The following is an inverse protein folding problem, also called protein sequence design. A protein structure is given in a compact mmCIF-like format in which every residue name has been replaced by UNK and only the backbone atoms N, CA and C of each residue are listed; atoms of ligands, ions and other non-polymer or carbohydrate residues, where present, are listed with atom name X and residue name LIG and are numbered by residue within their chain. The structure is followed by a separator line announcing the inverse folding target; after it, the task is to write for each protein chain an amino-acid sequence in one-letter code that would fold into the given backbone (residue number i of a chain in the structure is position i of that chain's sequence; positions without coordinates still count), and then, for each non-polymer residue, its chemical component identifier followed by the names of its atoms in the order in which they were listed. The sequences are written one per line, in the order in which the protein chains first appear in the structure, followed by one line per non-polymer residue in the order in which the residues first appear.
data_IF_114808266036
#
_entry.id   IF_114808266036
#
_cell.length_a   1.000
_cell.length_b   1.000
_cell.length_c   1.000
_cell.angle_alpha   90.00
_cell.angle_beta   90.00
_cell.angle_gamma   90.00
#
_symmetry.space_group_name_H-M   'P 1'
#
loop_
_entity.id
_entity.type
_entity.pdbx_description
1 polymer ?
#
# COMPACT_ATOMS: atom_id res chain seq x y z
N UNK A 1 0.50 -22.92 -27.62
CA UNK A 1 0.13 -21.57 -28.59
C UNK A 1 -1.43 -21.54 -29.49
N UNK A 2 -2.39 -20.98 -28.09
CA UNK A 2 -3.40 -20.91 -28.84
C UNK A 2 -3.91 -20.10 -29.55
N UNK A 3 -3.81 -19.96 -31.14
CA UNK A 3 -4.40 -19.82 -32.32
C UNK A 3 -6.48 -19.97 -31.89
N UNK A 4 -6.87 -18.83 -31.43
CA UNK A 4 -8.40 -18.76 -32.20
C UNK A 4 -8.68 -18.23 -33.43
N UNK A 5 -9.51 -18.86 -34.12
CA UNK A 5 -9.44 -18.44 -35.21
C UNK A 5 -10.64 -17.37 -35.77
N UNK A 6 -10.37 -16.57 -36.09
CA UNK A 6 -11.02 -14.93 -36.83
C UNK A 6 -12.27 -15.77 -37.75
N UNK A 7 -13.35 -15.42 -37.37
CA UNK A 7 -14.59 -15.39 -37.47
C UNK A 7 -14.86 -13.74 -37.73
N UNK A 8 -14.56 -13.08 -38.92
CA UNK A 8 -14.96 -11.82 -39.29
C UNK A 8 -16.14 -10.97 -38.19
N UNK A 9 -15.71 -10.13 -37.05
CA UNK A 9 -16.58 -9.10 -36.45
C UNK A 9 -16.04 -8.19 -37.00
N UNK A 10 -17.08 -6.94 -37.27
CA UNK A 10 -16.58 -5.93 -37.74
C UNK A 10 -15.30 -5.14 -36.65
N UNK A 11 -14.60 -4.44 -37.58
CA UNK A 11 -13.78 -3.38 -36.79
C UNK A 11 -14.22 -2.43 -35.66
N UNK A 12 -15.47 -2.52 -35.36
CA UNK A 12 -15.70 -1.49 -34.49
C UNK A 12 -15.86 -1.45 -32.67
N UNK A 13 -15.60 -2.80 -32.29
CA UNK A 13 -16.16 -3.12 -31.35
C UNK A 13 -14.54 -3.63 -29.95
N UNK A 14 -13.35 -3.41 -30.35
CA UNK A 14 -12.31 -3.87 -29.75
C UNK A 14 -11.43 -2.92 -28.69
N UNK A 15 -12.28 -1.73 -28.03
CA UNK A 15 -11.72 -0.67 -27.80
C UNK A 15 -12.88 -0.94 -25.76
N UNK A 16 -13.13 -1.73 -26.03
CA UNK A 16 -13.99 -1.51 -24.56
C UNK A 16 -14.04 -3.05 -23.55
N UNK A 17 -12.74 -3.52 -23.38
CA UNK A 17 -12.12 -4.57 -22.56
C UNK A 17 -10.65 -4.28 -21.54
N UNK A 18 -10.59 -3.51 -20.61
CA UNK A 18 -10.90 -3.95 -19.22
C UNK A 18 -10.75 -2.42 -18.61
N UNK A 19 -11.73 -1.72 -18.50
CA UNK A 19 -11.84 -0.87 -17.45
C UNK A 19 -11.68 -1.19 -15.79
N UNK A 20 -11.84 -2.62 -15.33
CA UNK A 20 -12.34 -3.01 -14.35
C UNK A 20 -11.14 -3.50 -13.92
N UNK A 21 -10.49 -3.91 -12.24
CA UNK A 21 -9.46 -4.84 -11.94
C UNK A 21 -10.09 -6.05 -12.16
N UNK A 22 -8.99 -7.22 -12.83
CA UNK A 22 -9.71 -8.57 -12.74
C UNK A 22 -9.81 -9.34 -11.78
N UNK A 23 -9.17 -8.76 -10.54
CA UNK A 23 -9.60 -8.95 -9.19
C UNK A 23 -10.36 -9.18 -7.79
N UNK A 24 -10.63 -7.58 -8.12
CA UNK A 24 -11.56 -6.79 -7.72
C UNK A 24 -12.63 -6.67 -7.70
N UNK A 25 -12.87 -6.99 -9.36
CA UNK A 25 -13.87 -6.40 -10.23
C UNK A 25 -14.43 -4.86 -10.48
N UNK A 26 -13.43 -4.32 -10.15
CA UNK A 26 -13.63 -2.89 -9.72
C UNK A 26 -12.90 -1.62 -10.78
N UNK A 27 -13.93 -1.21 -11.07
CA UNK A 27 -13.30 0.13 -12.33
C UNK A 27 -12.71 1.36 -11.66
N UNK A 28 -13.33 1.39 -10.25
CA UNK A 28 -12.51 2.99 -9.46
C UNK A 28 -12.37 1.78 -8.14
N UNK A 29 -11.18 1.97 -7.55
CA UNK A 29 -11.08 1.22 -5.98
C UNK A 29 -10.20 2.79 -5.50
N UNK A 30 -10.29 2.46 -4.25
CA UNK A 30 -9.11 3.72 -3.41
C UNK A 30 -8.26 3.94 -4.15
N UNK A 31 -7.26 4.73 -4.68
CA UNK A 31 -5.72 4.14 -4.62
C UNK A 31 -4.98 4.21 -3.25
N UNK A 32 -5.22 4.41 -2.33
CA UNK A 32 -5.03 4.79 -1.19
C UNK A 32 -5.33 2.94 -0.68
N UNK A 33 -6.17 2.32 -0.84
CA UNK A 33 -6.42 1.02 -0.66
C UNK A 33 -6.14 0.14 -1.44
N UNK A 34 -6.10 0.20 -2.73
CA UNK A 34 -5.85 -1.02 -3.50
C UNK A 34 -4.62 -0.67 -4.51
N UNK A 35 -3.87 0.28 -3.98
CA UNK A 35 -2.40 1.13 -4.53
C UNK A 35 -2.15 1.64 -6.28
N UNK A 36 -1.90 1.53 -7.28
CA UNK A 36 -2.08 1.94 -8.17
C UNK A 36 -2.55 0.47 -9.23
N UNK A 37 -3.13 1.53 -10.31
CA UNK A 37 -3.90 0.22 -11.18
C UNK A 37 -2.38 0.23 -12.51
N UNK A 38 -2.24 -0.77 -12.95
CA UNK A 38 -1.62 -1.40 -13.83
C UNK A 38 -2.33 -1.74 -14.99
N UNK A 39 -1.91 -1.86 -16.29
CA UNK A 39 -2.78 -1.86 -17.37
C UNK A 39 -1.82 -2.64 -18.39
N UNK A 40 -1.90 -3.52 -18.84
CA UNK A 40 -1.15 -4.13 -20.08
C UNK A 40 -1.41 -5.17 -20.31
N UNK A 41 -2.07 -4.78 -21.94
CA UNK A 41 -2.48 -5.83 -23.16
C UNK A 41 -3.84 -5.87 -23.12
N UNK A 42 -4.60 -6.56 -22.54
CA UNK A 42 -6.08 -6.90 -22.46
C UNK A 42 -6.17 -7.24 -20.51
N UNK A 43 -5.24 -7.03 -19.64
CA UNK A 43 -5.78 -7.13 -18.51
C UNK A 43 -5.20 -6.01 -17.30
N UNK A 44 -5.50 -5.43 -16.29
CA UNK A 44 -6.00 -4.30 -15.82
C UNK A 44 -6.00 -5.14 -14.30
N UNK A 45 -5.28 -4.55 -13.38
CA UNK A 45 -5.49 -5.42 -11.94
C UNK A 45 -4.61 -3.81 -11.03
N UNK A 46 -4.74 -3.57 -9.53
CA UNK A 46 -4.65 -2.80 -8.88
C UNK A 46 -3.32 -4.15 -8.16
N UNK A 47 -2.30 -2.89 -7.79
CA UNK A 47 -0.83 -3.46 -7.49
C UNK A 47 -1.03 -4.23 -6.03
N UNK A 48 -2.00 -3.79 -5.10
CA UNK A 48 -2.19 -3.97 -4.12
C UNK A 48 -3.02 -5.82 -4.34
N UNK A 49 -3.74 -5.56 -4.64
CA UNK A 49 -5.13 -6.89 -5.50
C UNK A 49 -3.69 -7.84 -5.68
N UNK A 50 -3.09 -7.60 -6.82
CA UNK A 50 -1.38 -8.59 -7.07
C UNK A 50 -0.83 -8.98 -5.59
N UNK A 51 -0.10 -8.21 -4.72
CA UNK A 51 0.54 -8.42 -4.11
C UNK A 51 -0.07 -9.83 -3.13
N UNK A 52 -0.82 -9.23 -2.72
CA UNK A 52 -1.78 -9.85 -1.56
C UNK A 52 -2.82 -11.23 -2.49
N UNK A 53 -2.36 -11.76 -3.79
CA UNK A 53 -3.05 -12.53 -4.05
C UNK A 53 -2.49 -14.08 -3.53
N UNK A 54 -3.06 -14.65 -3.00
CA UNK A 54 -2.00 -15.98 -1.57
C UNK A 54 -1.82 -17.09 -2.59
N UNK A 55 -2.00 -16.77 -3.83
CA UNK A 55 -1.29 -18.24 -4.97
C UNK A 55 -0.61 -17.66 -5.68
N UNK A 56 -0.65 -16.24 -5.96
CA UNK A 56 0.07 -16.33 -7.49
C UNK A 56 1.78 -16.09 -7.37
N UNK A 57 2.68 -17.17 -8.37
CA UNK A 57 3.11 -17.19 -8.44
C UNK A 57 4.04 -15.40 -9.28
N UNK A 58 4.61 -14.38 -8.57
CA UNK A 58 5.08 -13.26 -9.44
C UNK A 58 6.19 -13.56 -10.31
N UNK A 59 6.23 -13.77 -11.14
CA UNK A 59 8.15 -13.93 -12.06
C UNK A 59 8.34 -12.52 -11.99
N UNK A 60 9.65 -11.63 -11.66
CA UNK A 60 10.29 -10.72 -11.77
C UNK A 60 10.78 -11.35 -13.32
N UNK A 61 10.65 -10.33 -13.81
CA UNK A 61 11.37 -9.92 -15.21
C UNK A 61 12.74 -9.44 -14.98
N UNK A 62 13.78 -10.40 -15.15
CA UNK A 62 14.94 -9.44 -14.78
C UNK A 62 15.31 -7.99 -15.52
N UNK A 63 14.17 -7.51 -16.32
CA UNK A 63 14.11 -6.22 -17.46
C UNK A 63 13.33 -5.48 -16.84
N UNK A 64 12.84 -5.61 -16.42
CA UNK A 64 11.60 -4.93 -15.76
C UNK A 64 11.17 -4.72 -14.33
N UNK A 65 10.99 -5.64 -13.67
CA UNK A 65 10.79 -5.47 -12.44
C UNK A 65 9.41 -5.67 -11.82
N UNK A 66 8.63 -6.06 -12.90
CA UNK A 66 7.26 -6.22 -13.00
C UNK A 66 6.80 -7.59 -12.35
N UNK A 67 5.81 -7.36 -11.36
CA UNK A 67 4.59 -8.26 -10.84
C UNK A 67 3.28 -8.83 -11.57
N UNK A 68 4.19 -10.05 -13.09
CA UNK A 68 2.88 -10.89 -13.03
C UNK A 68 2.06 -11.80 -12.91
N UNK A 69 0.60 -11.85 -13.04
CA UNK A 69 -0.05 -12.88 -13.19
C UNK A 69 0.61 -14.29 -13.63
N UNK A 70 0.59 -15.33 -13.55
CA UNK A 70 0.31 -16.40 -14.93
C UNK A 70 -0.49 -16.55 -15.06
N UNK A 71 -0.97 -16.70 -16.22
CA UNK A 71 -2.41 -16.96 -16.93
C UNK A 71 -2.52 -18.28 -16.87
N UNK A 72 -1.94 -19.36 -16.14
CA UNK A 72 -2.84 -20.36 -15.50
C UNK A 72 -3.37 -20.36 -14.36
N UNK A 73 -3.12 -19.03 -13.64
CA UNK A 73 -3.84 -19.22 -11.67
C UNK A 73 -5.20 -18.55 -12.36
N UNK A 74 -5.27 -17.59 -13.31
CA UNK A 74 -6.04 -16.70 -13.73
C UNK A 74 -7.87 -17.89 -13.24
N UNK A 75 -8.07 -19.22 -14.36
CA UNK A 75 -8.95 -19.59 -14.16
C UNK A 75 -9.39 -20.01 -12.33
N UNK A 76 -8.54 -20.36 -11.81
CA UNK A 76 -8.92 -20.91 -10.04
C UNK A 76 -9.52 -19.33 -9.54
N UNK A 77 -8.62 -18.12 -9.52
CA UNK A 77 -9.00 -16.86 -9.20
C UNK A 77 -10.58 -16.45 -9.27
N UNK A 78 -10.90 -17.18 -10.82
CA UNK A 78 -12.02 -16.37 -11.01
C UNK A 78 -13.54 -17.20 -10.83
N UNK A 79 -12.69 -17.98 -9.66
CA UNK A 79 -13.94 -19.02 -8.95
C UNK A 79 -14.28 -18.90 -7.55
N UNK A 80 -12.59 -18.20 -6.94
CA UNK A 80 -12.81 -17.69 -5.54
C UNK A 80 -14.16 -16.80 -5.50
N UNK A 81 -15.21 -17.11 -3.92
CA UNK A 81 -16.07 -16.21 -3.90
C UNK A 81 -15.89 -15.40 -2.68
N UNK A 82 -16.12 -14.44 -3.06
CA UNK A 82 -15.76 -13.01 -1.79
C UNK A 82 -16.75 -13.62 -1.20
N UNK A 83 -16.75 -13.94 0.69
CA UNK A 83 -17.14 -14.19 1.76
C UNK A 83 -18.32 -12.82 1.97
N UNK A 84 -17.81 -11.57 2.10
CA UNK A 84 -17.95 -10.36 2.06
C UNK A 84 -19.47 -9.88 0.72
N UNK A 85 -19.30 -9.84 -0.23
CA UNK A 85 -19.59 -9.29 -1.84
C UNK A 85 -20.97 -10.34 -1.89
N UNK A 86 -20.12 -11.44 -1.48
CA UNK A 86 -20.75 -12.64 -2.56
C UNK A 86 -20.49 -13.01 -3.95
N UNK A 87 -19.48 -11.90 -4.53
CA UNK A 87 -19.21 -12.18 -5.92
C UNK A 87 -17.69 -12.92 -6.29
N UNK A 88 -17.60 -13.24 -7.33
CA UNK A 88 -16.29 -14.40 -7.61
C UNK A 88 -15.01 -13.46 -7.68
N UNK A 89 -13.98 -13.85 -7.94
CA UNK A 89 -12.80 -13.40 -7.99
C UNK A 89 -12.03 -12.93 -7.03
N UNK A 90 -12.14 -13.63 -6.04
CA UNK A 90 -11.74 -12.82 -4.87
C UNK A 90 -10.18 -13.60 -4.19
N UNK A 91 -9.31 -13.01 -5.11
CA UNK A 91 -7.46 -13.39 -4.65
C UNK A 91 -7.12 -13.59 -3.61
N UNK A 92 -7.56 -12.76 -2.76
CA UNK A 92 -7.00 -12.79 -1.10
C UNK A 92 -7.82 -13.44 -0.53
N UNK A 93 -7.00 -15.06 0.07
CA UNK A 93 -7.18 -15.70 0.79
C UNK A 93 -7.07 -15.66 2.45
N UNK A 94 -7.77 -16.55 3.45
CA UNK A 94 -6.67 -16.48 4.84
C UNK A 94 -6.26 -17.29 5.07
N UNK A 95 -4.82 -16.88 5.74
CA UNK A 95 -3.76 -17.49 5.82
C UNK A 95 -4.05 -18.41 7.01
N UNK A 96 -4.68 -18.68 7.78
CA UNK A 96 -5.38 -20.00 8.87
C UNK A 96 -5.01 -20.87 8.06
N UNK A 97 -4.80 -21.92 8.34
CA UNK A 97 -4.64 -22.99 7.86
C UNK A 97 -6.47 -23.73 7.97
N UNK A 98 -6.85 -24.47 6.95
CA UNK A 98 -8.05 -25.26 7.21
C UNK A 98 -9.59 -23.92 6.74
N UNK A 99 -8.75 -22.53 6.80
CA UNK A 99 -9.76 -21.53 6.69
C UNK A 99 -10.00 -21.53 5.15
N UNK A 100 -11.45 -21.51 4.28
CA UNK A 100 -11.83 -21.20 3.05
C UNK A 100 -12.33 -20.06 2.46
N UNK A 101 -11.77 -18.69 3.83
CA UNK A 101 -12.57 -17.86 3.58
C UNK A 101 -11.62 -16.86 2.58
N UNK A 102 -11.76 -16.12 1.11
CA UNK A 102 -11.57 -15.36 0.63
C UNK A 102 -12.51 -14.47 0.38
N UNK A 103 -11.57 -13.19 0.00
CA UNK A 103 -11.90 -11.82 0.13
C UNK A 103 -11.30 -11.18 -1.22
N UNK A 104 -12.11 -9.86 -1.71
CA UNK A 104 -11.72 -8.97 -2.50
C UNK A 104 -10.78 -7.73 -1.32
N UNK A 105 -9.96 -7.32 -1.63
CA UNK A 105 -9.29 -5.93 -1.15
C UNK A 105 -10.35 -5.32 -0.79
N UNK A 106 -10.87 -4.38 -1.61
CA UNK A 106 -11.66 -3.24 -1.31
C UNK A 106 -12.64 -3.82 -0.25
N UNK A 107 -13.38 -5.05 -0.02
CA UNK A 107 -13.89 -5.66 0.51
C UNK A 107 -13.49 -6.41 2.22
N UNK A 108 -12.07 -6.48 2.38
CA UNK A 108 -11.71 -6.29 3.52
C UNK A 108 -12.16 -5.08 4.57
N UNK A 109 -12.08 -4.31 4.38
CA UNK A 109 -12.62 -3.13 5.47
C UNK A 109 -13.97 -3.43 5.83
N UNK A 110 -15.24 -3.93 4.97
CA UNK A 110 -16.31 -4.28 5.57
C UNK A 110 -16.25 -5.60 5.86
N UNK A 111 -15.69 -6.44 5.35
CA UNK A 111 -15.33 -7.77 5.72
C UNK A 111 -14.85 -7.71 7.36
N UNK A 112 -13.94 -6.74 8.22
CA UNK A 112 -13.49 -6.68 8.97
C UNK A 112 -12.47 -7.62 9.04
N UNK A 113 -11.48 -7.42 7.61
CA UNK A 113 -10.66 -8.58 6.97
C UNK A 113 -9.14 -7.45 7.47
N UNK A 114 -7.99 -8.45 8.14
CA UNK A 114 -6.51 -7.74 8.50
C UNK A 114 -5.87 -8.30 7.42
N UNK A 115 -5.22 -7.75 6.32
CA UNK A 115 -4.23 -7.11 5.51
C UNK A 115 -2.66 -6.95 5.96
N UNK A 116 -2.00 -7.51 5.50
CA UNK A 116 -0.30 -7.13 6.35
C UNK A 116 0.81 -6.71 5.33
N UNK A 117 0.54 -5.38 4.86
CA UNK A 117 1.53 -4.60 4.04
C UNK A 117 3.25 -4.63 4.40
N UNK A 118 3.35 -5.88 4.65
CA UNK A 118 4.61 -6.42 4.84
C UNK A 118 5.04 -7.92 4.30
N UNK A 119 6.31 -8.14 4.30
CA UNK A 119 6.84 -9.68 3.96
C UNK A 119 6.91 -10.47 4.93
N UNK A 120 6.01 -11.41 5.34
CA UNK A 120 5.25 -12.34 4.12
C UNK A 120 4.00 -11.41 4.45
N UNK A 121 3.72 -11.31 3.43
CA UNK A 121 2.00 -10.92 3.04
C UNK A 121 1.25 -11.73 3.66
N UNK A 122 0.64 -11.26 4.62
CA UNK A 122 -0.34 -12.58 5.28
C UNK A 122 -1.78 -11.88 5.29
N UNK A 123 -2.94 -12.26 4.99
CA UNK A 123 -4.15 -11.98 5.04
C UNK A 123 -5.30 -12.96 5.91
N UNK A 124 -5.77 -12.26 6.61
CA UNK A 124 -6.54 -13.07 7.27
C UNK A 124 -8.09 -12.65 7.64
N UNK A 125 -9.18 -13.39 7.42
CA UNK A 125 -10.72 -13.25 7.96
C UNK A 125 -11.19 -12.52 8.95
N UNK A 126 -12.43 -11.94 9.09
CA UNK A 126 -12.78 -12.10 10.79
C UNK A 126 -12.53 -12.50 11.78
N UNK A 127 -12.47 -13.89 11.70
CA UNK A 127 -12.50 -15.25 12.60
C UNK A 127 -10.95 -15.19 13.12
N UNK A 128 -10.14 -14.96 12.21
CA UNK A 128 -8.74 -15.47 12.37
C UNK A 128 -8.02 -14.46 12.16
N UNK A 129 -7.86 -13.34 12.28
CA UNK A 129 -7.52 -11.87 12.40
C UNK A 129 -7.00 -11.92 13.62
N UNK A 130 -5.57 -11.43 13.71
CA UNK A 130 -4.64 -10.72 14.95
C UNK A 130 -5.77 -9.71 15.68
N UNK A 131 -5.51 -9.78 16.97
CA UNK A 131 -6.17 -9.21 17.65
C UNK A 131 -5.22 -8.64 18.98
N UNK A 132 -5.43 -7.41 19.01
CA UNK A 132 -4.43 -6.83 20.94
C UNK A 132 -5.10 -7.34 21.69
N UNK A 133 -3.96 -7.44 22.60
CA UNK A 133 -4.20 -8.07 23.96
C UNK A 133 -4.48 -7.18 25.04
N UNK A 134 -5.44 -6.42 24.98
CA UNK A 134 -6.16 -5.95 25.89
C UNK A 134 -8.02 -5.51 25.64
N UNK A 135 -8.43 -5.83 26.83
CA UNK A 135 -9.88 -5.83 26.96
C UNK A 135 -10.88 -5.37 26.61
N UNK A 136 -10.47 -4.64 26.98
CA UNK A 136 -11.41 -3.03 26.64
C UNK A 136 -10.85 -1.71 26.80
N UNK A 137 -11.92 -1.00 26.06
CA UNK A 137 -11.20 0.74 26.05
C UNK A 137 -12.22 1.05 27.08
N UNK A 138 -11.48 1.77 28.60
CA UNK A 138 -12.66 2.28 29.99
C UNK A 138 -13.53 3.38 29.02
N UNK A 139 -14.14 3.29 30.09
CA UNK A 139 -15.78 3.63 29.79
C UNK A 139 -15.57 5.59 29.07
N UNK A 140 -16.24 5.81 28.39
CA UNK A 140 -15.65 7.69 27.97
C UNK A 140 -14.68 7.60 27.09
N UNK A 141 -14.16 6.77 27.08
CA UNK A 141 -12.81 6.92 26.00
C UNK A 141 -12.99 7.41 24.66
N UNK A 142 -12.14 8.31 24.52
CA UNK A 142 -11.90 9.20 23.26
C UNK A 142 -10.92 8.87 22.42
N UNK A 143 -10.98 8.74 20.74
CA UNK A 143 -10.15 8.67 19.74
C UNK A 143 -9.01 9.67 20.27
N UNK A 144 -7.90 9.80 20.15
CA UNK A 144 -6.66 10.54 20.73
C UNK A 144 -6.51 11.66 19.18
N UNK A 145 -6.83 11.14 18.31
CA UNK A 145 -6.65 11.83 16.79
C UNK A 145 -8.30 13.17 16.83
N UNK A 146 -9.50 12.35 16.26
CA UNK A 146 -10.67 13.23 16.01
C UNK A 146 -11.52 13.43 17.72
N UNK A 147 -11.06 12.94 18.74
CA UNK A 147 -11.74 13.27 19.95
C UNK A 147 -13.11 12.96 19.85
N UNK A 148 -13.40 11.64 19.28
CA UNK A 148 -14.91 11.26 19.16
C UNK A 148 -14.58 10.31 19.97
N UNK A 149 -16.12 9.21 21.09
CA UNK A 149 -15.68 8.00 21.48
C UNK A 149 -15.16 6.85 20.68
N UNK A 150 -14.53 5.70 21.46
CA UNK A 150 -14.42 4.72 20.40
C UNK A 150 -14.94 4.02 20.98
N UNK A 151 -15.14 3.06 20.91
CA UNK A 151 -16.44 1.29 21.05
C UNK A 151 -15.91 0.83 22.41
N UNK A 152 -16.55 0.99 23.02
CA UNK A 152 -16.17 0.14 24.36
C UNK A 152 -15.35 -0.73 24.53
N UNK A 153 -16.07 -1.63 22.99
CA UNK A 153 -15.32 -3.38 23.15
C UNK A 153 -13.97 -3.35 21.80
N UNK A 154 -13.48 -4.67 22.53
CA UNK A 154 -12.45 -5.05 21.60
C UNK A 154 -13.25 -4.92 20.38
N UNK A 155 -12.84 -4.53 18.99
CA UNK A 155 -13.20 -4.62 17.74
C UNK A 155 -12.41 -4.12 16.95
N UNK A 156 -12.91 -4.60 15.71
CA UNK A 156 -12.38 -4.47 14.44
C UNK A 156 -11.42 -2.90 14.07
N UNK A 157 -12.78 -1.68 14.59
CA UNK A 157 -11.97 -0.33 14.45
C UNK A 157 -11.81 0.27 15.59
N UNK A 158 -11.28 -0.33 16.85
CA UNK A 158 -10.40 0.30 18.03
C UNK A 158 -9.34 0.07 18.24
N UNK A 159 -8.78 1.01 17.85
CA UNK A 159 -6.90 0.39 18.16
C UNK A 159 -6.18 1.00 19.39
N UNK A 160 -5.62 0.52 20.34
CA UNK A 160 -4.80 0.75 21.06
C UNK A 160 -3.10 0.95 21.00
N UNK A 161 -2.38 1.45 21.77
CA UNK A 161 -1.22 1.93 21.80
C UNK A 161 -0.69 0.50 22.38
N UNK A 162 0.20 -0.36 22.13
CA UNK A 162 0.72 -1.38 22.55
C UNK A 162 1.22 -1.17 24.05
N UNK A 163 2.17 -0.07 23.68
CA UNK A 163 3.42 0.06 24.68
C UNK A 163 2.68 0.31 25.96
N UNK A 164 1.84 1.69 26.00
CA UNK A 164 1.28 2.05 27.19
C UNK A 164 -0.20 1.47 27.12
N UNK A 165 -0.73 1.46 26.54
CA UNK A 165 -2.26 0.67 26.87
C UNK A 165 -3.60 1.61 27.22
N UNK A 166 -3.18 3.07 27.14
CA UNK A 166 -4.25 4.17 27.54
C UNK A 166 -4.46 4.85 26.09
N UNK A 167 -3.75 5.03 24.81
CA UNK A 167 -3.79 5.35 24.16
C UNK A 167 -4.26 4.63 23.21
N UNK A 168 -5.92 5.46 23.09
CA UNK A 168 -6.83 4.51 21.80
C UNK A 168 -7.11 5.11 20.88
N UNK A 169 -7.38 4.57 19.71
CA UNK A 169 -8.16 5.58 17.95
C UNK A 169 -8.68 4.53 17.29
N UNK A 170 -9.79 5.34 16.56
CA UNK A 170 -9.95 4.70 15.65
C UNK A 170 -9.35 4.28 14.64
N UNK A 171 -9.30 2.80 13.80
CA UNK A 171 -8.29 2.39 13.17
C UNK A 171 -8.89 3.31 11.57
N UNK A 172 -9.28 3.71 11.45
CA UNK A 172 -9.56 5.31 10.31
C UNK A 172 -8.84 6.03 10.45
N UNK A 173 -9.04 6.68 11.74
CA UNK A 173 -8.28 7.88 11.70
C UNK A 173 -6.41 7.55 12.20
N UNK A 174 -6.21 6.37 13.00
CA UNK A 174 -4.95 6.42 12.44
C UNK A 174 -4.55 6.09 10.65
N UNK A 175 -5.69 5.35 10.40
CA UNK A 175 -4.82 5.14 8.61
C UNK A 175 -5.31 5.98 7.76
N UNK A 176 -5.42 7.42 8.11
CA UNK A 176 -5.98 8.85 7.86
C UNK A 176 -4.93 9.61 7.77
N UNK A 177 -4.14 9.44 9.32
CA UNK A 177 -2.84 9.95 9.87
C UNK A 177 -1.71 10.29 9.11
N UNK A 178 -1.45 9.79 8.18
CA UNK A 178 -0.16 9.59 7.24
C UNK A 178 0.21 10.69 6.11
N UNK A 179 -0.66 11.58 6.09
CA UNK A 179 -0.08 12.62 5.54
C UNK A 179 1.41 13.60 5.82
N UNK A 180 2.44 12.71 5.85
CA UNK A 180 3.34 13.22 6.07
C UNK A 180 4.13 13.47 8.19
N UNK A 181 3.95 12.97 8.87
CA UNK A 181 3.93 12.83 10.47
C UNK A 181 4.82 12.00 10.92
N UNK A 182 5.73 11.51 12.08
CA UNK A 182 6.28 10.81 12.36
C UNK A 182 5.45 9.62 13.37
N UNK A 183 6.19 8.09 12.81
CA UNK A 183 4.87 7.13 13.56
C UNK A 183 5.08 6.75 14.36
N UNK A 184 4.76 7.74 15.65
CA UNK A 184 4.78 7.28 16.78
C UNK A 184 3.64 7.31 17.92
N UNK A 185 3.62 6.73 18.89
CA UNK A 185 2.38 7.52 19.76
C UNK A 185 2.30 9.00 20.39
N UNK A 186 1.13 9.60 20.29
CA UNK A 186 1.03 10.60 20.59
C UNK A 186 1.26 10.67 22.19
N UNK A 187 1.43 10.05 22.93
CA UNK A 187 1.19 10.30 24.58
C UNK A 187 2.69 9.50 25.22
N UNK A 188 3.14 8.30 24.66
CA UNK A 188 4.20 7.60 25.60
C UNK A 188 5.19 7.96 24.46
N UNK A 189 5.09 8.51 22.73
CA UNK A 189 6.20 8.55 22.17
C UNK A 189 6.63 7.05 21.39
N UNK A 190 6.31 6.22 21.91
CA UNK A 190 6.79 4.59 22.05
C UNK A 190 6.91 4.60 19.99
N UNK A 191 7.57 4.42 19.58
CA UNK A 191 7.45 3.94 18.23
C UNK A 191 7.56 2.79 17.33
N UNK A 192 8.92 1.72 18.37
CA UNK A 192 8.94 0.64 18.15
C UNK A 192 7.51 -0.12 17.98
N UNK A 193 7.20 -0.74 19.10
CA UNK A 193 6.14 -2.31 19.30
C UNK A 193 4.67 -0.99 18.82
N UNK A 194 4.65 0.16 19.08
CA UNK A 194 3.61 1.00 17.88
C UNK A 194 3.57 0.58 16.56
N UNK A 195 4.49 0.86 16.00
CA UNK A 195 4.83 0.72 14.27
C UNK A 195 4.66 -0.83 14.42
N UNK A 196 4.92 -1.75 15.09
CA UNK A 196 4.87 -3.00 14.81
C UNK A 196 3.28 -3.93 15.01
N UNK A 197 2.96 -2.96 15.59
CA UNK A 197 1.42 -3.72 16.63
C UNK A 197 0.54 -3.19 15.01
N UNK A 198 1.09 -1.48 14.75
CA UNK A 198 0.25 -1.32 13.60
C UNK A 198 0.00 -2.00 12.71
N UNK A 199 1.24 -2.07 12.11
CA UNK A 199 1.52 -3.07 10.93
C UNK A 199 1.11 -4.19 10.79
N UNK A 200 0.91 -5.32 12.03
CA UNK A 200 0.28 -6.27 12.41
C UNK A 200 -1.00 -6.76 12.29
N UNK A 201 -1.64 -5.63 12.87
CA UNK A 201 -2.94 -5.20 12.55
C UNK A 201 -3.31 -4.73 11.42
N UNK A 202 -2.61 -4.73 10.24
CA UNK A 202 -3.10 -3.90 8.97
C UNK A 202 -2.59 -2.65 9.03
N UNK A 203 -2.81 -1.78 9.29
CA UNK A 203 -2.39 -0.41 8.85
C UNK A 203 -1.38 -0.28 8.54
N UNK A 204 -2.08 0.21 7.03
CA UNK A 204 -0.90 0.67 6.06
C UNK A 204 -0.06 1.70 6.31
N UNK A 205 1.19 1.53 6.26
CA UNK A 205 2.56 2.38 7.43
C UNK A 205 3.65 2.94 5.63
N UNK A 206 3.68 3.83 4.97
CA UNK A 206 4.62 3.66 3.98
C UNK A 206 5.57 3.24 4.24
N UNK A 207 6.44 2.58 3.48
CA UNK A 207 7.72 1.86 3.61
C UNK A 207 8.83 3.13 4.40
N UNK A 208 9.39 4.21 3.74
CA UNK A 208 10.05 5.21 4.60
C UNK A 208 10.31 5.46 5.63
N UNK A 209 8.87 5.45 6.47
CA UNK A 209 8.97 5.58 7.78
C UNK A 209 9.32 4.03 8.23
N UNK A 210 9.19 2.95 7.93
CA UNK A 210 9.78 1.95 8.72
C UNK A 210 11.45 1.33 7.95
N UNK A 211 11.42 1.68 6.88
CA UNK A 211 13.19 1.40 6.43
C UNK A 211 14.21 2.33 7.20
N UNK A 212 13.68 3.13 7.78
CA UNK A 212 14.73 4.07 8.63
C UNK A 212 15.41 3.46 10.11
N UNK A 213 14.56 2.92 10.50
CA UNK A 213 14.31 2.84 11.90
C UNK A 213 14.49 1.36 12.84
N UNK A 214 14.26 0.65 11.91
CA UNK A 214 14.07 -1.00 12.19
C UNK A 214 15.22 -1.88 12.57
N UNK A 215 16.72 -0.91 11.47
CA UNK A 215 17.81 -1.62 11.45
C UNK A 215 18.63 -0.83 12.67
N UNK A 216 18.30 -0.46 13.80
CA UNK A 216 18.93 0.44 14.89
C UNK A 216 19.07 -0.60 15.88
N UNK A 217 18.62 -1.85 16.06
CA UNK A 217 18.94 -2.30 17.27
C UNK A 217 19.14 -4.01 17.07
N UNK A 218 20.44 -4.39 17.09
CA UNK A 218 20.79 -5.85 17.34
C UNK A 218 20.84 -7.04 15.81
N UNK A 219 22.18 -6.30 14.87
CA UNK A 219 22.69 -7.08 14.28
C UNK A 219 23.38 -8.30 15.16
N UNK A 220 22.85 -9.61 14.88
CA UNK A 220 23.26 -10.92 15.27
C UNK A 220 22.74 -11.94 14.27
N UNK A 221 22.64 -11.78 12.78
CA UNK A 221 22.42 -12.08 12.14
C UNK A 221 23.14 -11.62 10.38
N UNK A 222 23.42 -12.28 9.19
CA UNK A 222 23.39 -11.65 8.42
C UNK A 222 22.84 -12.33 7.17
N UNK A 223 21.69 -11.90 7.34
CA UNK A 223 20.58 -11.67 6.38
C UNK A 223 20.07 -10.35 5.74
N UNK A 224 21.24 -10.15 4.56
CA UNK A 224 21.32 -9.03 3.90
C UNK A 224 19.92 -8.50 3.53
N UNK A 225 19.36 -7.13 3.74
CA UNK A 225 18.58 -6.62 3.49
C UNK A 225 18.36 -6.61 2.08
N UNK A 226 18.32 -8.11 1.38
CA UNK A 226 17.83 -7.76 -0.30
C UNK A 226 16.95 -6.82 -0.81
N UNK A 227 17.22 -5.91 -0.99
CA UNK A 227 16.90 -4.73 -1.73
C UNK A 227 15.45 -5.21 -2.46
N UNK A 228 14.12 -4.36 -1.47
CA UNK A 228 12.97 -4.69 -1.92
C UNK A 228 12.85 -4.00 -3.36
N UNK A 229 12.43 -3.70 -4.50
CA UNK A 229 12.70 -2.95 -5.99
C UNK A 229 11.54 -2.37 -5.34
N UNK A 230 10.95 -1.54 -4.63
CA UNK A 230 10.38 0.26 -4.89
C UNK A 230 10.72 1.59 -4.84
N UNK A 231 12.43 1.53 -4.68
CA UNK A 231 13.06 3.00 -4.98
C UNK A 231 12.91 2.96 -6.49
N UNK A 232 11.77 4.07 -6.79
CA UNK A 232 12.05 4.82 -8.33
C UNK A 232 13.26 5.25 -8.23
N UNK A 233 14.54 5.07 -8.93
CA UNK A 233 15.88 5.41 -8.32
C UNK A 233 16.02 6.70 -9.97
N UNK A 234 14.77 6.70 -10.62
CA UNK A 234 15.13 7.42 -11.64
C UNK A 234 14.70 8.98 -11.87
N UNK A 235 15.19 9.76 -12.33
CA UNK A 235 15.26 11.21 -12.65
C UNK A 235 13.69 11.34 -13.76
N UNK A 236 12.29 11.90 -14.14
CA UNK A 236 11.64 11.97 -13.99
C UNK A 236 11.22 12.99 -14.82
N UNK A 237 12.48 14.29 -14.76
CA UNK A 237 12.26 15.83 -14.49
C UNK A 237 11.91 15.39 -16.53
N UNK A 238 11.10 16.29 -17.03
CA UNK A 238 11.37 16.50 -18.21
C UNK A 238 12.42 16.61 -19.03
N UNK A 239 13.25 17.37 -18.38
CA UNK A 239 14.65 17.66 -19.02
C UNK A 239 15.57 16.97 -18.10
N UNK A 240 16.33 16.19 -18.42
CA UNK A 240 17.45 15.20 -17.24
C UNK A 240 18.45 16.07 -17.89
N UNK A 241 19.37 16.41 -16.92
CA UNK A 241 20.46 17.73 -16.88
C UNK A 241 21.54 16.96 -16.30
N UNK A 242 21.68 15.66 -16.13
CA UNK A 242 22.38 14.36 -15.31
C UNK A 242 23.41 13.95 -16.29
N UNK A 243 24.32 14.29 -16.54
CA UNK A 243 26.00 13.26 -17.41
C UNK A 243 25.32 11.94 -17.35
N UNK A 244 25.38 11.11 -16.28
CA UNK A 244 24.96 9.59 -16.15
C UNK A 244 23.52 9.50 -16.73
N UNK A 245 23.12 10.21 -17.14
CA UNK A 245 21.28 9.86 -17.66
C UNK A 245 20.79 9.44 -16.33
N UNK A 246 19.45 9.05 -16.81
CA UNK A 246 18.07 9.89 -15.67
C UNK A 246 18.35 8.55 -14.75
N UNK A 247 19.20 7.24 -15.22
CA UNK A 247 19.08 6.14 -13.35
C UNK A 247 19.93 6.52 -13.01
N UNK A 248 20.99 7.32 -13.11
CA UNK A 248 22.12 7.79 -12.20
C UNK A 248 21.56 8.58 -10.82
N UNK A 249 21.55 7.95 -9.73
CA UNK A 249 21.44 8.11 -8.20
C UNK A 249 22.80 8.35 -7.56
N UNK A 250 23.32 9.64 -7.05
CA UNK A 250 24.36 9.58 -6.19
C UNK A 250 23.98 9.47 -4.62
N UNK A 251 24.22 8.75 -3.72
CA UNK A 251 23.96 8.55 -2.12
C UNK A 251 23.87 10.11 -2.11
N UNK A 252 24.15 10.98 -2.11
CA UNK A 252 24.15 12.44 -1.65
C UNK A 252 25.00 13.47 -2.64
N UNK A 253 24.49 14.66 -3.01
CA UNK A 253 25.10 15.17 -3.89
C UNK A 253 23.80 15.74 -5.09
N UNK A 254 24.33 16.95 -5.90
CA UNK A 254 23.33 17.30 -7.67
C UNK A 254 22.98 16.04 -8.09
N UNK A 255 23.13 15.22 -7.74
CA UNK A 255 22.58 14.06 -8.98
C UNK A 255 21.80 12.84 -7.66
N UNK A 256 22.02 13.19 -6.23
CA UNK A 256 21.16 13.09 -5.71
C UNK A 256 19.46 12.74 -5.98
N UNK A 257 18.95 11.45 -6.32
CA UNK A 257 17.50 12.16 -6.61
C UNK A 257 16.53 11.77 -5.35
N UNK A 258 15.96 12.93 -5.80
CA UNK A 258 15.00 13.27 -4.65
C UNK A 258 13.45 12.65 -5.07
N UNK A 259 12.52 12.10 -3.96
CA UNK A 259 11.50 11.29 -4.68
C UNK A 259 10.24 12.49 -4.17
N UNK A 260 9.34 12.35 -4.84
CA UNK A 260 7.86 12.94 -4.41
C UNK A 260 7.68 13.16 -3.07
N UNK A 261 7.20 13.68 -1.57
CA UNK A 261 6.91 13.93 -0.96
C UNK A 261 5.42 13.21 -0.60
N UNK A 262 4.88 13.65 -1.63
CA UNK A 262 3.40 13.01 -1.25
C UNK A 262 2.94 11.87 -2.48
N UNK A 263 3.35 11.51 -3.37
CA UNK A 263 2.68 10.11 -4.10
C UNK A 263 4.14 8.97 -4.15
N UNK A 264 5.57 9.41 -4.15
CA UNK A 264 6.41 9.00 -4.26
C UNK A 264 6.66 8.04 -5.37
N UNK A 265 6.18 7.98 -6.39
CA UNK A 265 6.00 7.44 -7.61
C UNK A 265 7.22 8.51 -8.82
N UNK A 266 7.44 9.95 -8.24
CA UNK A 266 8.28 10.25 -9.13
C UNK A 266 9.32 10.55 -8.58
N UNK A 267 10.43 10.73 -9.46
CA UNK A 267 11.74 11.30 -8.90
C UNK A 267 12.59 12.37 -10.00
N UNK A 268 12.84 13.33 -8.57
CA UNK A 268 13.85 14.36 -9.34
C UNK A 268 15.40 14.41 -9.17
N UNK A 269 16.56 14.83 -10.16
CA UNK A 269 17.58 14.47 -9.45
C UNK A 269 17.14 16.38 -8.66
N UNK A 270 18.65 16.95 -7.83
CA UNK A 270 18.46 18.09 -7.25
C UNK A 270 18.54 19.15 -8.07
N UNK A 271 19.16 18.97 -9.06
CA UNK A 271 19.62 19.73 -10.18
C UNK A 271 18.52 20.36 -10.98
N UNK A 272 17.94 19.06 -11.33
CA UNK A 272 17.08 18.62 -12.75
C UNK A 272 16.00 19.85 -11.99
N UNK A 273 15.50 19.73 -10.73
CA UNK A 273 14.35 20.83 -10.86
C UNK A 273 15.10 21.86 -9.68
N UNK A 274 16.21 22.08 -9.81
CA UNK A 274 16.49 22.97 -9.10
C UNK A 274 16.68 23.69 -7.19
N UNK A 275 16.85 22.23 -6.99
CA UNK A 275 16.76 22.38 -5.48
C UNK A 275 17.93 22.91 -4.85
N UNK A 276 18.39 23.59 -3.89
CA UNK A 276 19.31 24.02 -3.19
C UNK A 276 19.65 22.36 -2.24
N UNK A 277 20.86 22.53 -1.67
CA UNK A 277 21.99 21.20 -0.86
C UNK A 277 20.44 20.72 0.17
N UNK A 278 20.39 22.26 0.73
CA UNK A 278 19.78 21.98 2.53
C UNK A 278 18.26 21.36 2.16
N UNK A 279 17.09 21.67 1.27
CA UNK A 279 16.22 21.17 0.80
C UNK A 279 15.96 19.50 0.47
N UNK A 280 15.75 18.78 1.72
CA UNK A 280 15.37 17.00 1.68
C UNK A 280 14.27 17.00 1.07
N UNK A 281 13.33 17.74 0.94
CA UNK A 281 11.66 17.50 0.11
C UNK A 281 11.18 18.51 -1.21
N UNK A 282 10.85 17.22 -1.94
CA UNK A 282 10.43 17.62 -3.43
C UNK A 282 8.86 17.11 -3.61
N UNK A 283 8.07 17.77 -4.27
CA UNK A 283 6.78 17.54 -4.63
C UNK A 283 6.60 17.75 -6.17
N UNK A 284 6.06 16.34 -6.99
CA UNK A 284 5.72 16.64 -8.27
C UNK A 284 4.89 17.51 -9.12
N UNK A 285 4.61 18.19 -10.04
CA UNK A 285 3.75 18.97 -10.80
C UNK A 285 2.32 18.47 -10.36
N UNK A 286 2.03 17.56 -10.31
CA UNK A 286 0.88 17.20 -9.94
C UNK A 286 0.63 16.67 -8.45
N UNK A 287 1.17 16.70 -7.66
CA UNK A 287 0.96 16.75 -6.07
C UNK A 287 0.89 18.29 -5.60
N UNK A 288 2.07 18.86 -5.88
CA UNK A 288 1.78 20.75 -6.03
C UNK A 288 1.16 21.18 -6.03
N UNK A 289 0.32 20.89 -7.28
CA UNK A 289 -1.46 21.20 -7.95
C UNK A 289 -2.42 21.20 -7.18
N UNK A 290 -2.57 19.82 -6.25
CA UNK A 290 -3.19 19.11 -5.74
C UNK A 290 -3.54 20.34 -4.62
N UNK A 291 -1.98 20.63 -3.80
CA UNK A 291 -2.27 21.62 -2.75
C UNK A 291 -2.51 22.46 -2.75
N UNK A 292 -2.58 23.63 -4.42
CA UNK A 292 -2.77 25.09 -4.90
C UNK A 292 -4.57 24.91 -4.42
N UNK A 293 -5.18 24.15 -4.62
CA UNK A 293 -6.56 24.74 -4.56
C UNK A 293 -7.48 24.45 -3.15
N UNK A 294 -6.83 24.77 -2.16
CA UNK A 294 -7.27 24.73 -1.09
C UNK A 294 -7.36 26.53 -0.86
N UNK A 295 -8.57 27.40 -0.74
CA UNK A 295 -8.35 28.52 -0.87
C UNK A 295 -8.12 28.66 1.19
N UNK A 296 -7.17 29.61 0.94
CA UNK A 296 -6.93 30.09 2.17
C UNK A 296 -7.92 30.59 2.90
N UNK A 297 -8.34 30.36 4.26
CA UNK A 297 -9.02 30.21 5.33
C UNK A 297 -9.27 32.36 4.96
N UNK A 298 -10.16 32.67 5.36
CA UNK A 298 -10.02 34.01 5.54
C UNK A 298 -9.71 34.67 6.72
N UNK A 299 -8.75 35.78 7.30
CA UNK A 299 -8.43 36.41 8.51
C UNK A 299 -9.41 36.38 9.71
#
# INVERSE_FOLDING_TARGET
TYLIHTHEVTQHEHTYLLQTCVLCGQAQADPDLCGEKMEKEVLCVHLFCVIFASELFYWQDNESGLLAILPEDFPRIVKLKCFVCGKNGAAITCFQEGCDCSFHLPCAMEGECVTQYFAPHRSFCREHRPEQEVEAAPENTNCLICLEPVKERKSYHTMVCPACKHAWFHRGCIQARYAGISFNCPVCRDQHDFILDMLTMGIRIPLRLVSCRLTGQEAASPVPCQELPLQHSRCDARVCLCPGGREQAEERGPWEVLLCSSCAATGTHRRCSNLRTSRTSWECETCAERTSCFPAAPP
#
